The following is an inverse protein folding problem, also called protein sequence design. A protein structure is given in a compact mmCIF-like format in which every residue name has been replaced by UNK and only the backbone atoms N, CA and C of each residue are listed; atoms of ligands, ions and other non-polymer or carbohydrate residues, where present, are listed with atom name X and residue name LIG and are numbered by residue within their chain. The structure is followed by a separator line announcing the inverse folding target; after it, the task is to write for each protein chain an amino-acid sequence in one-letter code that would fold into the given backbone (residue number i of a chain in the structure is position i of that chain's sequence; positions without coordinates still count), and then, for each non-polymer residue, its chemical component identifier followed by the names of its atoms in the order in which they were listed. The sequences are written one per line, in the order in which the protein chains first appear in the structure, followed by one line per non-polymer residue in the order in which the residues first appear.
data_IF_625515185330
#
_entry.id   IF_625515185330
#
_cell.length_a   1.000
_cell.length_b   1.000
_cell.length_c   1.000
_cell.angle_alpha   90.00
_cell.angle_beta   90.00
_cell.angle_gamma   90.00
#
_symmetry.space_group_name_H-M   'P 1'
#
loop_
_entity.id
_entity.type
_entity.pdbx_description
1 polymer ?
#
# COMPACT_ATOMS: atom_id res chain seq x y z
N UNK A 1 22.51 37.66 13.97
CA UNK A 1 21.12 37.34 13.99
C UNK A 1 20.41 36.12 13.38
N UNK A 2 20.81 35.28 14.06
CA UNK A 2 20.41 33.47 14.00
C UNK A 2 19.08 33.39 14.03
N UNK A 3 18.32 33.32 13.78
CA UNK A 3 16.57 33.10 13.44
C UNK A 3 16.70 31.94 13.73
N UNK A 4 16.30 31.04 15.36
CA UNK A 4 15.86 30.50 16.03
C UNK A 4 14.41 29.55 15.64
N UNK A 5 14.10 28.99 14.91
CA UNK A 5 13.05 28.35 14.15
C UNK A 5 12.65 27.29 15.75
N UNK A 6 12.40 27.76 16.20
CA UNK A 6 11.21 27.16 17.54
C UNK A 6 9.73 26.26 17.07
N UNK A 7 10.16 25.61 16.09
CA UNK A 7 8.74 25.37 15.75
C UNK A 7 8.56 24.08 17.23
N UNK A 8 7.16 24.01 17.49
CA UNK A 8 6.69 23.65 18.58
C UNK A 8 7.12 21.73 18.12
N UNK A 9 8.33 21.44 18.54
CA UNK A 9 8.92 19.80 18.67
C UNK A 9 8.10 19.31 20.21
N UNK A 10 7.89 20.18 20.87
CA UNK A 10 7.33 19.41 22.44
C UNK A 10 6.12 18.74 22.45
N UNK A 11 5.39 18.67 21.27
CA UNK A 11 4.24 17.35 21.48
C UNK A 11 4.53 16.15 21.29
N UNK A 12 5.49 15.79 20.32
CA UNK A 12 5.72 14.24 20.22
C UNK A 12 7.40 13.33 21.42
N UNK A 13 7.84 14.88 21.66
CA UNK A 13 8.84 14.97 22.92
C UNK A 13 8.36 14.67 24.56
N UNK A 14 6.94 14.89 24.34
CA UNK A 14 6.38 14.66 25.59
C UNK A 14 5.25 13.81 25.35
N UNK A 15 5.16 12.52 24.98
CA UNK A 15 4.68 11.79 25.02
C UNK A 15 5.35 11.00 26.25
N UNK A 16 3.88 10.51 27.05
CA UNK A 16 4.41 9.71 28.27
C UNK A 16 4.04 8.47 27.77
N UNK A 17 5.20 7.30 28.33
CA UNK A 17 4.95 5.86 28.56
C UNK A 17 3.80 5.57 28.90
N UNK A 18 2.56 5.04 28.21
CA UNK A 18 1.66 4.35 28.34
C UNK A 18 1.42 3.82 27.12
N UNK A 19 0.38 1.98 27.77
CA UNK A 19 0.00 1.58 26.59
C UNK A 19 -0.36 2.11 25.23
N UNK A 20 -0.33 1.89 24.22
CA UNK A 20 -0.92 2.01 23.17
C UNK A 20 -2.24 2.43 23.12
N UNK A 21 -2.49 0.63 23.67
CA UNK A 21 -4.33 -0.01 23.68
C UNK A 21 -4.76 -0.43 24.66
N UNK A 22 -5.73 -0.78 25.02
CA UNK A 22 -6.34 -1.81 26.01
C UNK A 22 -6.83 -2.86 24.98
N UNK A 23 -6.38 -2.53 24.02
CA UNK A 23 -7.11 -3.82 22.56
C UNK A 23 -5.24 -4.43 21.94
N UNK A 24 -4.39 -4.12 22.48
CA UNK A 24 -2.83 -4.58 22.28
C UNK A 24 -2.37 -6.17 22.36
N UNK A 25 -3.08 -6.49 23.82
CA UNK A 25 -2.88 -7.55 23.65
C UNK A 25 -4.04 -8.83 23.59
N UNK A 26 -5.03 -7.97 23.01
CA UNK A 26 -5.98 -9.01 21.59
C UNK A 26 -5.24 -8.57 20.24
N UNK A 27 -4.11 -8.63 19.78
CA UNK A 27 -3.52 -8.21 18.59
C UNK A 27 -4.11 -9.76 17.57
N UNK A 28 -4.07 -10.62 18.18
CA UNK A 28 -3.77 -11.85 17.65
C UNK A 28 -5.34 -12.02 17.42
N UNK A 29 -6.17 -11.91 18.31
CA UNK A 29 -7.67 -11.95 17.63
C UNK A 29 -8.39 -11.25 16.74
N UNK A 30 -7.76 -10.17 16.90
CA UNK A 30 -8.16 -9.21 15.68
C UNK A 30 -7.76 -9.54 14.91
N UNK A 31 -6.33 -9.69 14.02
CA UNK A 31 -5.95 -9.96 13.35
C UNK A 31 -6.95 -11.07 12.53
N UNK A 32 -7.02 -12.60 13.39
CA UNK A 32 -7.94 -13.86 13.16
C UNK A 32 -9.12 -12.98 12.29
N UNK A 33 -9.51 -11.94 13.03
CA UNK A 33 -10.94 -11.69 12.80
C UNK A 33 -10.80 -10.94 11.40
N UNK A 34 -9.79 -10.32 10.99
CA UNK A 34 -9.70 -9.73 9.78
C UNK A 34 -9.48 -10.79 9.14
N UNK A 35 -8.60 -11.38 9.01
CA UNK A 35 -8.29 -12.43 7.91
C UNK A 35 -9.66 -13.73 7.46
N UNK A 36 -10.97 -13.91 8.83
CA UNK A 36 -11.94 -14.12 8.32
C UNK A 36 -12.66 -13.35 7.59
N UNK A 37 -13.09 -11.97 7.76
CA UNK A 37 -13.42 -10.91 7.26
C UNK A 37 -12.96 -10.97 5.39
N UNK A 38 -12.07 -10.99 5.63
CA UNK A 38 -10.77 -10.89 4.21
C UNK A 38 -11.66 -12.11 3.17
N UNK A 39 -11.34 -13.23 3.79
CA UNK A 39 -11.96 -14.64 3.38
C UNK A 39 -13.51 -14.47 3.03
N UNK A 40 -14.40 -14.35 3.84
CA UNK A 40 -16.00 -14.21 3.75
C UNK A 40 -16.13 -12.96 2.83
N UNK A 41 -15.34 -12.38 2.39
CA UNK A 41 -15.63 -11.01 1.17
C UNK A 41 -15.00 -11.51 0.10
N UNK A 42 -13.82 -12.20 0.28
CA UNK A 42 -13.20 -13.00 -1.01
C UNK A 42 -14.32 -13.77 -1.59
N UNK A 43 -14.52 -14.88 -0.80
CA UNK A 43 -15.34 -16.17 -1.50
C UNK A 43 -16.64 -15.69 -2.00
N UNK A 44 -17.48 -15.35 -0.78
CA UNK A 44 -18.96 -15.19 -1.07
C UNK A 44 -19.31 -13.86 -1.64
N UNK A 45 -18.31 -12.68 -1.41
CA UNK A 45 -18.93 -11.15 -2.20
C UNK A 45 -18.32 -11.21 -3.13
N UNK A 46 -16.79 -11.17 -3.35
CA UNK A 46 -16.04 -10.76 -4.64
C UNK A 46 -16.04 -12.32 -5.47
N UNK A 47 -15.84 -13.26 -5.27
CA UNK A 47 -15.26 -14.34 -6.12
C UNK A 47 -17.04 -14.88 -6.76
N UNK A 48 -17.97 -15.16 -5.47
CA UNK A 48 -19.18 -16.04 -5.49
C UNK A 48 -20.22 -14.74 -6.00
N UNK A 49 -20.28 -13.58 -6.62
CA UNK A 49 -20.99 -12.71 -6.74
C UNK A 49 -20.65 -11.23 -7.62
N UNK A 50 -20.13 -10.20 -6.88
CA UNK A 50 -19.95 -8.79 -7.12
C UNK A 50 -19.07 -8.87 -8.44
N UNK A 51 -17.94 -9.37 -8.64
CA UNK A 51 -17.00 -9.67 -9.37
C UNK A 51 -17.09 -10.00 -11.13
N UNK A 52 -17.95 -11.09 -11.22
CA UNK A 52 -18.31 -11.92 -12.08
C UNK A 52 -19.50 -10.69 -12.43
N UNK A 53 -20.26 -10.26 -11.69
CA UNK A 53 -21.50 -9.60 -12.50
C UNK A 53 -21.14 -8.34 -12.95
N UNK A 54 -19.48 -7.67 -12.23
CA UNK A 54 -19.52 -6.46 -12.26
C UNK A 54 -18.22 -6.19 -14.08
N UNK A 55 -17.98 -6.88 -14.20
CA UNK A 55 -16.51 -7.18 -14.96
C UNK A 55 -17.25 -8.50 -15.89
N UNK A 56 -18.07 -9.17 -15.75
CA UNK A 56 -18.43 -10.48 -17.04
C UNK A 56 -17.21 -10.84 -17.69
N UNK A 57 -17.30 -10.86 -18.96
CA UNK A 57 -16.10 -11.97 -19.71
C UNK A 57 -14.87 -11.45 -19.33
N UNK A 58 -14.65 -9.87 -19.10
CA UNK A 58 -13.43 -8.77 -19.05
C UNK A 58 -11.98 -10.19 -17.78
N UNK A 59 -13.30 -11.14 -17.06
CA UNK A 59 -13.12 -11.28 -15.37
C UNK A 59 -12.76 -12.78 -15.34
N UNK A 60 -13.95 -13.42 -16.63
CA UNK A 60 -14.07 -14.82 -16.82
C UNK A 60 -12.89 -15.33 -18.09
N UNK A 61 -12.30 -14.62 -18.87
CA UNK A 61 -11.33 -14.75 -19.33
C UNK A 61 -10.10 -14.67 -18.86
N UNK A 62 -9.99 -14.14 -17.99
CA UNK A 62 -8.44 -14.13 -17.25
C UNK A 62 -7.93 -15.73 -16.91
N UNK A 63 -6.77 -16.13 -16.95
CA UNK A 63 -6.34 -17.20 -16.31
C UNK A 63 -6.22 -17.18 -15.02
N UNK A 64 -6.06 -18.21 -14.63
CA UNK A 64 -6.16 -18.73 -12.69
C UNK A 64 -5.63 -17.42 -12.41
N UNK A 65 -3.97 -17.33 -12.52
CA UNK A 65 -3.21 -16.30 -12.14
C UNK A 65 -3.31 -14.88 -12.44
N UNK A 66 -3.97 -14.31 -13.18
CA UNK A 66 -4.41 -12.96 -13.03
C UNK A 66 -6.33 -12.88 -12.59
N UNK A 67 -6.64 -13.85 -12.25
CA UNK A 67 -8.08 -13.52 -11.66
C UNK A 67 -7.62 -13.50 -10.46
N UNK A 68 -6.96 -14.08 -9.91
CA UNK A 68 -6.49 -13.92 -8.29
C UNK A 68 -6.24 -12.89 -7.89
N UNK A 69 -5.28 -12.38 -8.56
CA UNK A 69 -4.55 -10.92 -8.95
C UNK A 69 -5.56 -9.81 -8.90
N UNK A 70 -6.47 -9.78 -9.57
CA UNK A 70 -7.52 -9.26 -9.83
C UNK A 70 -8.21 -9.35 -8.71
N UNK A 71 -8.85 -10.07 -8.12
CA UNK A 71 -9.40 -10.36 -7.22
C UNK A 71 -8.59 -9.75 -5.69
N UNK A 72 -7.61 -9.73 -5.24
CA UNK A 72 -6.93 -9.42 -4.38
C UNK A 72 -6.28 -7.84 -5.34
N UNK A 73 -6.25 -7.39 -5.80
CA UNK A 73 -6.04 -5.59 -6.18
C UNK A 73 -7.33 -5.35 -6.00
N UNK A 74 -8.46 -5.90 -5.94
CA UNK A 74 -9.73 -5.17 -5.17
C UNK A 74 -9.76 -5.16 -4.02
N UNK A 75 -9.49 -6.42 -2.94
CA UNK A 75 -9.92 -6.40 -1.59
C UNK A 75 -8.54 -5.45 -1.21
N UNK A 76 -7.35 -5.27 -1.53
CA UNK A 76 -6.11 -4.63 -1.20
C UNK A 76 -6.54 -2.91 -1.15
N UNK A 77 -7.33 -2.67 -2.41
CA UNK A 77 -7.76 -1.69 -2.59
C UNK A 77 -8.82 -0.64 -1.73
N UNK A 78 -9.71 -1.53 -1.72
CA UNK A 78 -10.77 -1.69 -0.49
C UNK A 78 -10.28 -1.23 0.62
N UNK A 79 -9.59 -2.59 1.62
CA UNK A 79 -8.90 -2.38 3.08
C UNK A 79 -8.21 -1.24 3.04
N UNK A 80 -7.14 -0.81 2.03
CA UNK A 80 -6.51 0.77 1.88
C UNK A 80 -7.88 2.01 2.08
N UNK A 81 -8.26 2.09 1.88
CA UNK A 81 -9.69 2.89 1.83
C UNK A 81 -10.63 2.95 3.51
N UNK A 82 -10.58 1.81 3.54
CA UNK A 82 -10.97 1.50 4.66
C UNK A 82 -10.46 2.40 5.91
N UNK A 83 -9.08 1.91 5.47
CA UNK A 83 -8.07 1.96 6.57
C UNK A 83 -8.24 3.44 6.77
N UNK A 84 -8.10 3.95 5.50
CA UNK A 84 -7.32 5.90 5.13
C UNK A 84 -8.76 6.25 5.86
N UNK A 85 -10.27 5.88 5.92
CA UNK A 85 -11.12 6.78 6.13
C UNK A 85 -11.65 6.52 7.62
N UNK A 86 -10.67 5.31 8.21
CA UNK A 86 -10.91 5.05 9.45
C UNK A 86 -10.31 5.49 10.58
N UNK A 87 -8.86 5.61 9.89
CA UNK A 87 -7.28 6.17 10.27
C UNK A 87 -6.92 7.18 10.07
N UNK A 88 -7.76 8.28 9.35
CA UNK A 88 -7.01 9.89 9.07
C UNK A 88 -7.44 10.89 10.76
N UNK A 89 -8.81 10.47 11.15
CA UNK A 89 -8.76 11.30 12.31
C UNK A 89 -7.87 11.07 13.27
N UNK A 90 -7.68 9.60 13.74
CA UNK A 90 -6.93 9.48 15.44
C UNK A 90 -5.57 9.56 15.19
N UNK A 91 -5.02 9.31 13.68
CA UNK A 91 -3.81 9.71 13.25
C UNK A 91 -2.82 10.79 12.80
N UNK A 92 -3.97 12.25 12.64
CA UNK A 92 -3.45 13.30 12.63
C UNK A 92 -3.30 13.81 14.10
N UNK A 93 -4.53 13.22 14.83
CA UNK A 93 -5.00 14.30 16.05
C UNK A 93 -3.56 13.69 17.07
N UNK A 94 -3.32 12.32 16.53
CA UNK A 94 -1.54 11.57 17.48
C UNK A 94 -0.37 12.23 17.58
N UNK A 95 -0.45 12.08 15.85
CA UNK A 95 0.68 12.50 14.80
C UNK A 95 1.27 14.34 15.17
N UNK A 96 0.13 14.94 15.07
CA UNK A 96 0.34 16.44 15.43
C UNK A 96 0.70 16.80 17.14
N UNK A 97 0.31 16.19 17.58
CA UNK A 97 0.13 15.64 19.12
C UNK A 97 -1.18 16.85 19.63
N UNK A 98 -2.07 16.91 19.63
CA UNK A 98 -3.03 17.55 19.99
C UNK A 98 -3.82 16.73 20.87
N UNK A 99 -3.62 15.12 20.60
CA UNK A 99 -4.61 14.18 21.38
C UNK A 99 -3.61 12.90 21.06
N UNK A 100 -3.58 12.16 22.35
CA UNK A 100 -2.91 11.31 23.08
C UNK A 100 -3.96 9.94 22.16
N UNK A 101 -2.97 8.47 22.09
CA UNK A 101 -3.56 7.32 21.98
C UNK A 101 -5.22 7.08 23.27
N UNK A 102 -4.53 7.31 24.65
CA UNK A 102 -6.14 6.90 25.46
C UNK A 102 -7.34 8.54 24.99
N UNK A 103 -7.20 9.44 24.19
CA UNK A 103 -8.06 10.14 23.92
C UNK A 103 -9.75 9.32 23.48
N UNK A 104 -10.57 9.71 23.98
CA UNK A 104 -12.06 9.20 22.98
C UNK A 104 -11.92 9.54 21.85
N UNK A 105 -12.41 8.76 20.87
CA UNK A 105 -12.49 8.49 19.50
C UNK A 105 -13.61 9.40 18.89
N UNK A 106 -14.52 9.69 19.99
CA UNK A 106 -16.06 10.31 19.89
C UNK A 106 -16.08 11.19 21.14
N UNK A 107 -17.02 12.16 21.25
CA UNK A 107 -17.33 12.46 23.24
C UNK A 107 -18.30 11.64 23.43
N UNK A 108 -17.57 11.16 24.47
CA UNK A 108 -18.52 10.11 25.11
C UNK A 108 -18.00 8.78 25.21
N UNK A 109 -17.43 8.43 23.80
CA UNK A 109 -16.68 6.86 23.41
C UNK A 109 -16.28 6.30 24.45
N UNK A 110 -16.37 5.16 24.68
CA UNK A 110 -15.12 4.19 25.81
C UNK A 110 -14.36 3.81 24.62
N UNK A 111 -13.98 3.58 23.05
CA UNK A 111 -13.44 3.25 21.89
C UNK A 111 -12.17 4.89 21.76
N UNK A 112 -10.72 4.49 22.13
CA UNK A 112 -10.08 5.35 22.27
C UNK A 112 -9.00 5.49 21.19
N UNK A 113 -8.60 6.73 20.29
CA UNK A 113 -7.25 6.86 19.06
C UNK A 113 -6.70 5.62 19.31
N UNK A 114 -6.12 5.51 20.26
CA UNK A 114 -5.26 4.13 20.30
C UNK A 114 -5.72 2.54 19.85
N UNK A 115 -6.74 2.42 20.24
CA UNK A 115 -7.84 1.39 20.11
C UNK A 115 -8.12 1.13 18.23
N UNK A 116 -8.21 2.60 18.10
CA UNK A 116 -8.94 2.21 16.35
C UNK A 116 -7.53 2.10 15.30
N UNK A 117 -5.95 2.92 15.95
CA UNK A 117 -5.00 2.79 15.25
C UNK A 117 -4.50 1.24 15.25
N UNK A 118 -4.59 0.54 16.62
CA UNK A 118 -4.26 -0.83 16.91
C UNK A 118 -5.32 -1.95 15.85
N UNK A 119 -6.79 -1.45 15.23
CA UNK A 119 -7.47 -2.40 14.38
C UNK A 119 -6.89 -1.84 13.28
N UNK A 120 -6.79 -0.54 12.84
CA UNK A 120 -6.23 -0.51 11.74
C UNK A 120 -4.67 -1.32 11.15
N UNK A 121 -4.12 -0.92 12.01
CA UNK A 121 -2.63 -1.64 12.03
C UNK A 121 -3.01 -2.74 11.69
N UNK A 122 -3.98 -3.81 12.35
CA UNK A 122 -4.10 -5.14 12.07
C UNK A 122 -4.74 -5.79 10.80
N UNK A 123 -5.48 -4.43 10.39
CA UNK A 123 -6.06 -4.63 9.08
C UNK A 123 -5.26 -4.63 8.06
N UNK A 124 -4.08 -3.49 8.03
CA UNK A 124 -3.01 -3.50 7.37
C UNK A 124 -1.95 -4.94 7.01
N UNK A 125 -1.65 -5.34 8.19
CA UNK A 125 -1.01 -6.94 8.45
C UNK A 125 -2.00 -7.77 7.91
N UNK A 126 -2.78 -7.96 8.11
CA UNK A 126 -3.79 -8.75 7.90
C UNK A 126 -3.94 -8.62 6.52
N UNK A 127 -4.04 -7.87 5.86
CA UNK A 127 -4.14 -7.58 4.25
C UNK A 127 -2.38 -8.46 3.55
N UNK A 128 -1.90 -8.08 4.39
CA UNK A 128 -0.51 -8.08 3.70
C UNK A 128 -0.04 -9.81 3.70
N UNK A 129 -0.75 -10.17 5.05
CA UNK A 129 -0.65 -11.94 5.29
C UNK A 129 -1.60 -12.46 4.50
N UNK A 130 -2.94 -11.86 4.45
CA UNK A 130 -3.75 -12.82 3.55
C UNK A 130 -3.36 -12.94 1.67
N UNK A 131 -2.60 -11.57 1.41
CA UNK A 131 -2.15 -11.38 -0.20
C UNK A 131 -1.24 -12.33 -0.34
N UNK A 132 0.33 -12.57 0.74
CA UNK A 132 0.61 -13.67 0.90
C UNK A 132 0.53 -14.80 0.43
N UNK A 133 -0.90 -15.44 1.48
CA UNK A 133 -1.27 -16.87 1.23
C UNK A 133 -1.96 -16.44 0.04
N UNK A 134 -3.00 -15.82 -0.49
CA UNK A 134 -3.45 -15.61 -1.71
C UNK A 134 -3.38 -15.48 -2.99
N UNK A 135 -2.19 -14.20 -3.20
CA UNK A 135 -1.96 -14.25 -4.42
C UNK A 135 -0.35 -15.82 -5.18
N UNK A 136 -0.75 -16.46 -5.90
CA UNK A 136 0.05 -17.71 -6.63
C UNK A 136 1.00 -16.93 -7.22
N UNK A 137 1.35 -15.98 -7.36
CA UNK A 137 2.82 -15.46 -8.01
C UNK A 137 2.68 -13.70 -7.39
N UNK A 138 4.00 -13.40 -6.58
CA UNK A 138 4.62 -12.35 -6.16
C UNK A 138 6.19 -12.15 -6.23
N UNK A 139 5.97 -10.84 -6.69
CA UNK A 139 7.90 -10.50 -6.79
C UNK A 139 8.93 -10.85 -5.38
N UNK A 140 9.76 -11.56 -5.35
CA UNK A 140 10.52 -11.86 -4.05
C UNK A 140 10.63 -10.40 -3.44
N UNK A 141 10.65 -8.91 -4.15
CA UNK A 141 10.87 -7.98 -3.37
C UNK A 141 9.58 -7.40 -2.83
N UNK A 142 8.49 -7.52 -3.15
CA UNK A 142 7.08 -7.96 -3.12
C UNK A 142 6.76 -8.48 -1.53
N UNK A 143 7.46 -9.55 -1.99
CA UNK A 143 7.10 -10.96 -0.60
C UNK A 143 8.46 -10.51 0.37
N UNK A 144 9.37 -9.91 0.25
CA UNK A 144 10.24 -9.04 1.43
C UNK A 144 9.33 -7.67 2.55
N UNK A 145 8.89 -7.24 1.26
CA UNK A 145 8.10 -5.70 1.27
C UNK A 145 6.93 -5.96 2.34
N UNK A 146 5.97 -7.24 1.97
CA UNK A 146 4.81 -7.97 2.88
C UNK A 146 5.24 -8.51 4.05
N UNK A 147 6.32 -9.00 4.17
CA UNK A 147 6.97 -10.12 5.81
C UNK A 147 7.63 -8.74 6.46
N UNK A 148 8.32 -8.07 5.92
CA UNK A 148 8.66 -6.35 6.78
C UNK A 148 7.54 -6.12 7.15
N UNK A 149 6.70 -5.75 6.65
CA UNK A 149 5.41 -4.80 7.15
C UNK A 149 4.84 -5.55 7.99
N UNK A 150 4.39 -6.87 7.79
CA UNK A 150 4.16 -7.60 9.26
C UNK A 150 4.84 -8.03 10.31
N UNK A 151 6.34 -8.23 9.88
CA UNK A 151 7.21 -8.59 11.47
C UNK A 151 7.08 -7.25 11.88
N UNK A 152 7.33 -5.76 11.57
CA UNK A 152 7.79 -4.43 12.07
C UNK A 152 6.00 -4.26 12.45
N UNK A 153 5.48 -4.33 12.41
CA UNK A 153 3.88 -3.76 12.57
C UNK A 153 3.62 -4.80 13.80
N UNK A 154 3.92 -5.91 14.03
CA UNK A 154 3.78 -7.14 15.28
C UNK A 154 4.38 -6.64 16.01
N UNK A 155 5.67 -6.23 15.78
CA UNK A 155 7.07 -6.15 16.47
C UNK A 155 6.67 -5.00 17.05
N UNK A 156 6.22 -3.47 16.67
CA UNK A 156 5.47 -2.74 17.21
C UNK A 156 4.69 -2.37 18.70
N UNK A 157 3.54 -3.33 18.18
CA UNK A 157 2.63 -3.74 19.11
C UNK A 157 2.83 -4.28 20.35
N UNK A 158 3.91 -5.73 19.90
CA UNK A 158 4.28 -6.72 21.21
C UNK A 158 5.20 -5.45 22.07
N UNK A 159 5.73 -4.85 21.56
CA UNK A 159 7.02 -3.96 22.35
C UNK A 159 5.77 -3.16 23.38
N UNK A 160 5.23 -2.02 22.53
CA UNK A 160 4.21 -1.30 23.35
C UNK A 160 3.71 -2.07 24.56
N UNK A 161 3.16 -3.46 24.57
CA UNK A 161 2.99 -3.83 25.83
C UNK A 161 3.66 -4.27 26.98
N UNK A 162 5.10 -3.98 27.30
CA UNK A 162 6.54 -4.51 28.18
C UNK A 162 7.25 -2.74 27.94
N UNK A 163 5.86 -1.52 28.65
CA UNK A 163 6.80 -0.21 28.18
C UNK A 163 7.97 -0.02 29.74
N UNK A 164 7.66 -0.84 30.39
CA UNK A 164 8.46 -0.80 31.83
C UNK A 164 10.26 -1.19 30.80
N UNK A 165 10.50 -1.88 30.06
CA UNK A 165 11.65 -2.75 29.46
C UNK A 165 12.17 -1.21 28.14
N UNK A 166 10.81 -1.04 27.38
CA UNK A 166 10.85 -0.42 26.18
C UNK A 166 10.47 1.35 26.08
N UNK A 167 11.40 1.75 26.24
CA UNK A 167 10.81 3.32 26.66
C UNK A 167 10.53 3.91 25.27
N UNK A 168 11.06 3.34 23.94
CA UNK A 168 10.50 3.97 22.74
C UNK A 168 9.20 3.38 22.16
N UNK A 169 8.17 3.00 22.95
CA UNK A 169 7.32 2.04 22.09
C UNK A 169 6.13 2.50 21.62
N UNK A 170 6.08 3.63 22.18
CA UNK A 170 4.82 5.11 21.84
C UNK A 170 5.64 5.12 20.42
N UNK A 171 6.68 5.85 20.80
CA UNK A 171 7.56 6.46 19.05
C UNK A 171 7.70 5.63 18.06
N UNK A 172 7.86 4.51 17.91
CA UNK A 172 7.99 3.27 17.08
C UNK A 172 6.58 2.72 16.66
N UNK A 173 5.80 3.27 17.64
CA UNK A 173 4.09 2.69 17.14
C UNK A 173 3.67 4.20 15.96
N UNK A 174 3.94 5.19 16.75
CA UNK A 174 3.38 6.42 15.48
C UNK A 174 4.92 6.28 14.05
N UNK A 175 5.81 5.98 14.49
CA UNK A 175 6.30 6.07 13.38
C UNK A 175 6.12 4.68 12.32
N UNK A 176 5.30 3.42 12.89
CA UNK A 176 5.01 2.55 12.23
C UNK A 176 3.75 2.96 11.29
N UNK A 177 2.96 3.78 12.27
CA UNK A 177 1.50 4.85 11.90
C UNK A 177 1.74 5.58 10.64
N UNK A 178 2.74 6.32 10.54
CA UNK A 178 3.20 7.31 9.89
C UNK A 178 4.10 6.46 8.38
N UNK A 179 4.77 5.40 8.67
CA UNK A 179 5.26 4.66 7.62
C UNK A 179 4.06 3.74 6.60
N UNK A 180 2.98 3.05 7.73
CA UNK A 180 1.90 2.86 6.66
C UNK A 180 0.83 3.47 6.38
N UNK A 181 0.81 4.86 7.22
CA UNK A 181 0.22 5.81 6.40
C UNK A 181 0.58 5.89 4.04
N UNK A 182 2.26 6.10 4.60
CA UNK A 182 2.74 6.15 3.41
C UNK A 182 2.72 5.22 2.41
N UNK A 183 2.85 3.95 3.04
CA UNK A 183 2.79 2.81 2.03
C UNK A 183 1.40 2.83 1.45
N UNK A 184 0.42 3.09 2.27
CA UNK A 184 -1.29 3.12 2.26
C UNK A 184 -1.81 4.10 0.56
N UNK A 185 -1.22 5.17 0.73
CA UNK A 185 -1.25 6.16 -0.01
C UNK A 185 -0.47 6.09 -1.39
N UNK A 186 1.09 5.63 -1.43
CA UNK A 186 2.12 5.35 -2.39
C UNK A 186 1.46 4.15 -3.34
N UNK A 187 0.43 3.30 -2.25
CA UNK A 187 0.63 1.81 -3.11
C UNK A 187 -1.07 1.34 -3.82
N UNK A 188 -1.82 2.29 -2.99
CA UNK A 188 -2.99 2.59 -3.57
C UNK A 188 -3.34 2.81 -5.12
N UNK A 189 -2.81 3.79 -5.59
CA UNK A 189 -2.57 3.98 -6.88
C UNK A 189 -2.10 3.10 -8.09
N UNK A 190 -0.66 2.47 -7.65
CA UNK A 190 -0.55 0.76 -8.11
C UNK A 190 -1.59 0.16 -8.47
N UNK A 191 -2.31 -0.34 -7.03
CA UNK A 191 -3.59 -1.28 -7.32
C UNK A 191 -4.91 -0.91 -8.42
N UNK A 192 -4.99 0.29 -8.45
CA UNK A 192 -5.83 0.84 -9.18
C UNK A 192 -5.09 0.89 -11.02
N UNK A 193 -3.73 1.15 -10.96
CA UNK A 193 -3.63 1.18 -12.48
C UNK A 193 -3.86 -0.58 -13.18
N UNK A 194 -3.27 -1.65 -12.28
CA UNK A 194 -3.35 -2.98 -12.68
C UNK A 194 -4.94 -2.99 -12.81
N UNK A 195 -5.74 -3.23 -11.77
CA UNK A 195 -7.14 -2.99 -12.56
C UNK A 195 -7.68 -2.45 -13.60
N UNK A 196 -7.42 -1.53 -13.86
CA UNK A 196 -7.22 -0.72 -15.25
C UNK A 196 -6.81 -1.13 -16.62
N UNK A 197 -5.58 -2.02 -16.17
CA UNK A 197 -4.64 -2.27 -17.34
C UNK A 197 -5.48 -3.64 -17.52
N UNK A 198 -6.45 -4.54 -16.69
CA UNK A 198 -7.17 -5.84 -16.54
C UNK A 198 -8.30 -5.38 -17.48
N UNK A 199 -8.90 -4.04 -17.26
CA UNK A 199 -10.24 -3.54 -17.94
C UNK A 199 -10.20 -3.05 -19.59
N UNK A 200 -9.07 -2.48 -19.55
CA UNK A 200 -8.76 -1.61 -21.13
C UNK A 200 -7.41 -1.95 -21.52
N UNK A 201 -7.31 -3.59 -22.04
CA UNK A 201 -5.92 -4.38 -22.60
C UNK A 201 -5.24 -3.14 -23.58
N UNK A 202 -6.51 -2.81 -24.45
CA UNK A 202 -5.89 -2.27 -25.84
C UNK A 202 -5.76 -0.77 -26.18
N UNK A 203 -6.04 -0.42 -24.84
CA UNK A 203 -6.18 0.82 -24.69
C UNK A 203 -4.25 1.74 -24.23
N UNK A 204 -4.13 1.39 -25.01
CA UNK A 204 -2.32 1.60 -25.07
C UNK A 204 -2.19 3.09 -24.27
N UNK A 205 -3.02 4.03 -25.03
CA UNK A 205 -2.78 5.66 -24.76
C UNK A 205 -2.75 5.90 -23.61
N UNK A 206 -4.03 5.81 -22.81
CA UNK A 206 -4.39 5.53 -21.56
C UNK A 206 -3.72 4.84 -20.69
N UNK A 207 -3.07 3.73 -20.88
CA UNK A 207 -2.12 2.78 -20.10
C UNK A 207 -1.20 3.44 -20.07
N UNK A 208 -0.57 3.60 -21.02
CA UNK A 208 0.46 4.46 -21.19
C UNK A 208 0.98 5.73 -19.67
N UNK A 209 -0.05 6.66 -19.90
CA UNK A 209 0.09 7.87 -18.88
C UNK A 209 -0.69 7.27 -17.58
N UNK A 210 -1.36 6.15 -17.60
CA UNK A 210 -1.45 5.55 -16.16
C UNK A 210 -0.67 5.14 -15.62
N UNK A 211 0.50 3.89 -16.05
CA UNK A 211 1.76 3.84 -15.73
C UNK A 211 2.73 4.62 -15.47
N UNK A 212 2.85 5.84 -16.60
CA UNK A 212 3.76 7.18 -16.43
C UNK A 212 3.23 7.83 -14.94
N UNK A 213 1.50 8.17 -14.78
CA UNK A 213 1.57 8.93 -13.22
C UNK A 213 1.81 7.87 -12.34
N UNK A 214 1.60 6.32 -12.27
CA UNK A 214 1.70 5.57 -11.01
C UNK A 214 3.32 5.65 -10.93
N UNK A 215 4.14 5.72 -11.70
CA UNK A 215 5.61 5.64 -11.57
C UNK A 215 6.28 6.90 -10.71
N UNK A 216 5.34 8.37 -11.63
CA UNK A 216 5.70 9.46 -11.01
C UNK A 216 5.29 9.53 -9.55
N UNK A 217 4.09 9.23 -9.06
CA UNK A 217 3.09 9.46 -8.14
C UNK A 217 3.95 8.11 -6.74
N UNK A 218 4.59 7.30 -7.24
CA UNK A 218 5.04 6.36 -6.30
C UNK A 218 6.77 6.57 -5.89
N UNK A 219 6.90 7.01 -7.15
CA UNK A 219 8.16 7.97 -6.88
C UNK A 219 8.50 9.38 -6.02
N UNK A 220 7.24 9.90 -5.95
CA UNK A 220 7.26 11.31 -5.27
C UNK A 220 7.03 10.19 -3.56
N UNK A 221 5.63 10.04 -3.45
CA UNK A 221 5.27 9.73 -2.11
C UNK A 221 6.81 8.43 -1.44
N UNK A 222 7.02 8.07 -2.07
CA UNK A 222 8.75 7.30 -1.30
C UNK A 222 9.83 8.50 -0.82
N UNK A 223 9.48 9.83 -1.77
CA UNK A 223 10.30 11.05 -1.29
C UNK A 223 10.00 11.45 -0.17
N UNK A 224 8.73 11.95 -0.46
CA UNK A 224 7.84 12.64 0.60
C UNK A 224 8.13 11.97 2.13
N UNK A 225 7.74 10.34 1.69
CA UNK A 225 7.83 9.43 3.12
C UNK A 225 9.54 9.53 3.62
N UNK A 226 10.48 9.52 3.03
CA UNK A 226 12.23 9.54 2.70
C UNK A 226 11.92 11.03 3.96
N UNK A 227 11.71 11.81 3.69
CA UNK A 227 11.51 13.22 3.91
C UNK A 227 11.20 13.69 5.03
N UNK A 228 9.70 12.87 5.37
CA UNK A 228 8.98 12.58 6.85
C UNK A 228 9.39 11.78 7.58
N UNK A 229 10.18 10.61 7.35
CA UNK A 229 10.22 9.60 8.68
C UNK A 229 11.93 10.07 8.95
N UNK A 230 12.62 11.11 7.97
CA UNK A 230 14.29 11.14 8.53
C UNK A 230 14.21 12.84 9.53
N UNK A 231 13.02 13.48 9.33
CA UNK A 231 12.80 14.26 9.79
C UNK A 231 11.69 14.08 11.12
N UNK A 232 11.25 13.11 11.71
CA UNK A 232 10.45 12.63 12.64
C UNK A 232 11.53 11.73 13.39
N UNK A 233 12.60 11.08 13.00
CA UNK A 233 13.64 9.96 13.55
C UNK A 233 14.81 11.25 13.71
N UNK A 234 15.21 12.09 13.00
CA UNK A 234 16.10 13.22 13.59
C UNK A 234 15.79 14.05 14.81
N UNK A 235 14.36 14.51 14.54
CA UNK A 235 13.60 15.28 15.66
C UNK A 235 13.69 14.80 17.65
N UNK A 236 13.40 13.42 16.91
CA UNK A 236 13.13 12.14 18.36
C UNK A 236 14.59 11.52 18.24
N UNK A 237 16.56 12.21 17.79
CA UNK A 237 16.96 11.44 18.07
C UNK A 237 18.14 10.90 19.45
N UNK A 238 17.56 12.10 20.24
CA UNK A 238 18.11 11.89 21.66
C UNK A 238 16.77 10.92 22.72
N UNK A 239 16.05 11.02 22.26
CA UNK A 239 15.47 9.58 22.86
C UNK A 239 15.47 8.15 22.77
N UNK A 240 15.67 8.17 21.28
CA UNK A 240 16.24 6.87 20.69
C UNK A 240 17.18 5.63 21.57
N UNK A 241 16.70 4.64 21.55
CA UNK A 241 17.81 3.69 22.38
C UNK A 241 18.67 3.27 20.93
N UNK A 242 19.67 2.74 21.07
CA UNK A 242 20.89 2.63 19.97
C UNK A 242 20.39 1.25 19.02
N UNK A 243 19.68 0.53 19.33
CA UNK A 243 19.06 -0.38 18.50
C UNK A 243 18.16 0.11 17.56
N UNK A 244 16.86 0.88 18.16
CA UNK A 244 16.35 1.68 17.05
C UNK A 244 17.25 2.66 16.24
N UNK A 245 18.29 3.04 16.81
CA UNK A 245 19.26 4.08 15.80
C UNK A 245 19.69 3.57 14.78
N UNK A 246 19.81 2.20 14.58
CA UNK A 246 20.81 1.28 13.61
C UNK A 246 19.45 0.83 12.65
N UNK A 247 18.18 0.05 13.57
CA UNK A 247 17.77 -0.63 12.84
C UNK A 247 16.89 -0.19 12.04
N UNK A 248 16.15 1.19 12.30
CA UNK A 248 15.48 2.10 12.02
C UNK A 248 15.58 2.15 10.68
N UNK A 249 16.67 3.34 10.10
CA UNK A 249 17.40 3.32 9.16
C UNK A 249 17.60 2.28 7.90
N UNK A 250 18.18 1.07 8.55
CA UNK A 250 18.10 0.03 7.53
C UNK A 250 17.18 -0.61 7.26
N UNK A 251 15.89 -0.28 7.63
CA UNK A 251 14.70 -1.01 7.58
C UNK A 251 14.49 0.38 6.44
N UNK A 252 14.32 1.45 6.72
CA UNK A 252 14.01 2.38 5.74
C UNK A 252 14.38 2.17 4.33
N UNK A 253 15.78 2.27 4.31
CA UNK A 253 17.02 1.89 3.07
C UNK A 253 16.03 0.46 2.24
N UNK A 254 16.00 -0.20 2.81
CA UNK A 254 15.22 -1.54 2.30
C UNK A 254 14.02 -1.42 2.20
N UNK A 255 12.77 -0.81 2.59
CA UNK A 255 11.56 -0.24 2.35
C UNK A 255 11.69 0.38 1.13
N UNK A 256 12.35 1.80 0.91
CA UNK A 256 12.66 3.04 0.03
C UNK A 256 12.83 2.20 -1.30
N UNK A 257 14.02 1.07 -1.39
CA UNK A 257 14.53 0.15 -2.16
C UNK A 257 13.68 -0.80 -2.65
N UNK A 258 12.65 -1.21 -1.92
CA UNK A 258 11.52 -2.07 -2.88
C UNK A 258 10.37 -0.95 -3.57
N UNK A 259 10.12 0.27 -3.11
CA UNK A 259 9.32 1.12 -3.49
C UNK A 259 9.84 1.65 -4.87
N UNK A 260 10.92 1.74 -4.85
CA UNK A 260 12.06 2.48 -5.88
C UNK A 260 11.67 1.33 -7.01
N UNK A 261 11.80 -0.16 -6.50
CA UNK A 261 11.79 -1.09 -7.71
C UNK A 261 10.14 -1.15 -8.04
N UNK A 262 9.21 -0.79 -7.27
CA UNK A 262 8.35 -0.44 -7.77
C UNK A 262 7.86 0.46 -9.00
N UNK A 263 8.31 1.62 -8.84
CA UNK A 263 8.21 2.80 -9.87
C UNK A 263 8.94 2.29 -10.90
N UNK A 264 10.15 1.72 -10.97
CA UNK A 264 10.68 0.93 -12.13
C UNK A 264 10.28 0.10 -12.48
N UNK A 265 9.37 -0.87 -12.18
CA UNK A 265 8.32 -1.43 -12.83
C UNK A 265 7.18 -0.84 -13.78
N UNK A 266 6.83 -0.14 -12.88
CA UNK A 266 5.63 1.07 -14.02
C UNK A 266 5.96 1.92 -15.10
N UNK A 267 7.71 1.97 -14.71
CA UNK A 267 8.48 2.94 -15.99
C UNK A 267 8.48 1.96 -16.94
N UNK A 268 8.53 0.80 -16.41
CA UNK A 268 9.09 -0.45 -18.19
C UNK A 268 7.41 -0.96 -18.37
N UNK A 269 6.54 -0.61 -17.58
CA UNK A 269 5.29 -1.26 -18.40
C UNK A 269 4.80 0.32 -19.37
N UNK A 270 5.05 1.45 -19.01
CA UNK A 270 4.77 2.56 -19.47
C UNK A 270 5.54 2.70 -21.19
N UNK A 271 6.78 2.34 -20.75
CA UNK A 271 7.77 1.90 -22.11
C UNK A 271 7.43 1.16 -23.00
N UNK A 272 6.69 -0.02 -22.39
CA UNK A 272 5.93 -1.11 -23.04
C UNK A 272 5.31 -1.01 -23.65
N UNK A 273 3.93 0.41 -23.46
CA UNK A 273 2.54 0.75 -23.63
C UNK A 273 2.51 1.64 -24.84
N UNK A 274 3.82 2.95 -24.48
CA UNK A 274 4.67 3.51 -25.42
C UNK A 274 4.98 2.94 -26.76
N UNK A 275 5.83 1.73 -26.63
CA UNK A 275 6.42 0.95 -28.21
C UNK A 275 4.94 -0.13 -28.73
N UNK A 276 3.82 -0.28 -27.99
CA UNK A 276 2.68 -0.76 -28.05
C UNK A 276 2.06 -0.11 -29.35
N UNK A 277 1.53 0.92 -28.49
CA UNK A 277 1.22 2.54 -29.57
C UNK A 277 1.63 2.81 -30.81
N UNK A 278 3.00 2.81 -30.97
CA UNK A 278 4.17 3.08 -32.08
C UNK A 278 3.91 1.98 -32.94
N UNK A 279 3.89 0.80 -32.61
CA UNK A 279 3.90 -0.62 -33.47
C UNK A 279 2.46 -0.72 -33.77
N UNK A 280 1.40 -0.15 -33.91
CA UNK A 280 -0.36 -0.22 -34.18
C UNK A 280 -0.78 1.29 -34.10
N UNK A 281 -0.22 1.53 -35.66
CA UNK A 281 -0.88 2.79 -36.23
C UNK A 281 -1.77 2.69 -37.00
N UNK A 282 -3.17 2.58 -36.19
CA UNK A 282 -4.91 2.71 -36.45
C UNK A 282 -5.96 2.36 -35.91
N UNK A 283 -5.60 1.65 -34.54
CA UNK A 283 -6.81 1.37 -33.89
C UNK A 283 -6.64 2.24 -32.85
N UNK A 284 -6.72 3.27 -32.99
CA UNK A 284 -7.27 4.70 -32.02
C UNK A 284 -8.81 4.74 -31.92
N UNK A 285 -9.09 3.39 -30.78
CA UNK A 285 -10.62 3.37 -30.14
C UNK A 285 -11.00 4.75 -29.39
N UNK A 286 -10.13 5.27 -28.39
CA UNK A 286 -10.54 6.54 -28.02
C UNK A 286 -10.49 7.65 -28.76
N UNK A 287 -10.33 8.02 -29.62
CA UNK A 287 -10.33 9.25 -30.54
C UNK A 287 -11.58 8.96 -31.51
N UNK A 288 -12.32 7.99 -31.59
CA UNK A 288 -13.21 7.72 -32.56
C UNK A 288 -12.75 7.56 -33.86
N UNK A 289 -11.83 7.94 -34.26
CA UNK A 289 -10.99 8.00 -35.90
C UNK A 289 -10.91 6.58 -36.23
N UNK A 290 -12.15 5.82 -36.84
CA UNK A 290 -11.62 4.80 -37.47
C UNK A 290 -10.95 5.08 -39.04
N UNK A 291 -9.57 5.17 -38.91
CA UNK A 291 -9.27 5.13 -40.67
C UNK A 291 -9.19 3.79 -41.23
N UNK A 292 -9.95 3.89 -41.64
CA UNK A 292 -9.95 3.00 -42.94
C UNK A 292 -8.53 2.52 -43.46
N UNK A 293 -8.07 0.96 -43.04
CA UNK A 293 -7.20 0.49 -43.47
C UNK A 293 -7.31 0.28 -44.62
N UNK A 294 -6.62 1.07 -45.29
CA UNK A 294 -6.45 0.62 -47.06
C UNK A 294 -5.20 -0.54 -46.79
N UNK A 295 -6.12 -2.01 -46.99
CA UNK A 295 -5.42 -3.25 -47.23
C UNK A 295 -4.79 -3.27 -48.45
N UNK A 296 -3.43 -2.99 -48.36
CA UNK A 296 -2.47 -3.48 -49.20
C UNK A 296 -2.34 -4.88 -48.96
N UNK A 297 -2.93 -5.76 -49.78
CA UNK A 297 -2.94 -7.62 -49.04
C UNK A 297 -1.47 -7.35 -49.86
N UNK A 298 -0.59 -8.03 -48.84
CA UNK A 298 0.27 -8.94 -49.16
C UNK A 298 0.67 -9.85 -48.32
N UNK A 299 0.72 -11.44 -49.09
CA UNK A 299 0.46 -12.50 -48.23
C UNK A 299 1.82 -12.99 -48.04
N UNK A 300 2.21 -12.90 -47.03
CA UNK A 300 3.55 -13.82 -46.58
C UNK A 300 3.47 -14.21 -45.05
N UNK A 301 2.98 -15.98 -44.94
CA UNK A 301 3.33 -16.64 -43.78
C UNK A 301 3.63 -15.86 -42.02
N UNK A 302 3.11 -17.46 -41.56
CA UNK A 302 2.91 -17.38 -39.92
C UNK A 302 3.94 -17.45 -39.30
N UNK A 303 4.99 -17.14 -38.39
CA UNK A 303 5.53 -16.95 -37.29
C UNK A 303 5.11 -17.16 -35.89
N UNK A 304 5.36 -18.60 -35.16
CA UNK A 304 4.23 -18.52 -34.06
C UNK A 304 5.81 -18.23 -33.02
N UNK A 305 5.04 -16.98 -32.02
CA UNK A 305 5.35 -17.48 -30.55
C UNK A 305 5.25 -15.95 -30.09
N UNK A 306 3.55 -16.52 -29.24
CA UNK A 306 2.89 -15.70 -27.52
C UNK A 306 3.86 -16.23 -26.81
N UNK A 307 4.90 -15.32 -26.42
CA UNK A 307 5.61 -15.14 -25.12
C UNK A 307 5.00 -14.45 -24.14
N UNK A 308 4.04 -14.94 -23.58
CA UNK A 308 3.23 -14.60 -22.43
C UNK A 308 4.23 -14.59 -20.81
N UNK A 309 4.82 -13.56 -20.83
CA UNK A 309 5.73 -12.86 -20.04
C UNK A 309 5.02 -13.52 -18.55
N UNK A 310 4.84 -13.37 -17.55
CA UNK A 310 4.28 -13.39 -16.71
C UNK A 310 4.62 -11.96 -15.68
N UNK A 311 3.75 -11.38 -15.59
CA UNK A 311 3.76 -9.88 -14.85
C UNK A 311 4.25 -10.26 -13.41
N UNK A 312 4.94 -10.23 -12.39
CA UNK A 312 5.06 -10.60 -11.25
C UNK A 312 5.09 -9.49 -10.53
#
# INVERSE_FOLDING_TARGET
MGIHYHHDISALETLKLQPISRLAPFSALIISIVLVVLFVVRYYVLEGFLIKRLYGSIYTNLSEVNRRGFINHHIAGLTKILILIVAAYPFLEVVIGKSSFHTPYAHGSRVTMGDMLVVVAQMLIGMYAFELIYRTKLSPIAVLHHIGTIIIGQSAIAISLDLAREPDADIEFVLCTVWGAFDIISEFFPHLAIILYRIFPNRHRFLKRLFLLSCITTALGTTCETIVIFFLFGSLWDRWQIAFKVVTPLLHIAFSAAQVHGSVVFWKMYKRQQKLEEDIPGFDIENGEISEMHVHADKTKPSSSGSTVAIV
#
